data_IF_837143819586
#
_entry.id   IF_837143819586
#
_cell.length_a   1.000
_cell.length_b   1.000
_cell.length_c   1.000
_cell.angle_alpha   90.00
_cell.angle_beta   90.00
_cell.angle_gamma   90.00
#
_symmetry.space_group_name_H-M   'P 1'
#
loop_
_entity.id
_entity.type
_entity.pdbx_description
1 polymer ?
#
# COMPACT_ATOMS: atom_id res chain seq x y z
N UNK A 1 -0.09 23.93 12.10
CA UNK A 1 0.74 22.91 12.95
C UNK A 1 -0.32 21.54 13.14
N UNK A 2 -0.61 21.05 12.08
CA UNK A 2 -1.34 19.66 12.48
C UNK A 2 -0.55 18.48 13.08
N UNK A 3 -0.95 17.80 13.81
CA UNK A 3 -0.35 16.98 15.12
C UNK A 3 -0.40 15.82 14.23
N UNK A 4 0.37 15.42 13.24
CA UNK A 4 0.59 13.89 12.41
C UNK A 4 0.20 12.90 13.77
N UNK A 5 -0.05 12.05 13.75
CA UNK A 5 0.38 11.08 15.12
C UNK A 5 1.18 10.12 14.07
N UNK A 6 2.49 9.84 14.98
CA UNK A 6 3.77 9.02 14.64
C UNK A 6 3.37 8.41 13.88
N UNK A 7 4.18 7.87 13.11
CA UNK A 7 4.10 7.12 12.08
C UNK A 7 4.33 5.79 12.66
N UNK A 8 3.74 4.38 13.12
CA UNK A 8 3.94 3.34 14.18
C UNK A 8 4.23 2.37 12.67
N UNK A 9 4.53 1.98 12.07
CA UNK A 9 4.30 0.78 10.96
C UNK A 9 4.64 -0.50 11.87
N UNK A 10 3.84 -1.53 11.98
CA UNK A 10 3.80 -2.43 12.56
C UNK A 10 5.42 -3.28 11.66
N UNK A 11 6.26 -3.80 12.41
CA UNK A 11 7.62 -4.18 11.67
C UNK A 11 6.60 -5.89 10.62
N UNK A 12 7.43 -6.23 9.91
CA UNK A 12 7.42 -6.70 8.73
C UNK A 12 8.24 -8.11 8.83
N UNK A 13 6.90 -9.37 8.89
CA UNK A 13 7.65 -10.51 9.84
C UNK A 13 8.24 -11.13 8.56
N UNK A 14 9.57 -11.71 9.20
CA UNK A 14 10.21 -13.04 8.82
C UNK A 14 9.98 -14.06 7.81
N UNK A 15 8.53 -13.79 6.96
CA UNK A 15 8.07 -14.73 6.41
C UNK A 15 7.15 -14.01 5.07
N UNK A 16 6.83 -15.42 4.19
CA UNK A 16 6.48 -15.33 3.10
C UNK A 16 5.31 -14.42 2.59
N UNK A 17 5.42 -13.39 2.36
CA UNK A 17 4.16 -12.18 1.88
C UNK A 17 3.69 -13.06 0.55
N UNK A 18 2.47 -12.55 0.31
CA UNK A 18 2.20 -12.41 -0.96
C UNK A 18 1.59 -10.66 -1.79
N UNK A 19 1.11 -10.96 -2.72
CA UNK A 19 0.47 -10.20 -4.15
C UNK A 19 -0.99 -9.98 -3.48
N UNK A 20 -1.85 -8.87 -2.88
CA UNK A 20 -2.84 -8.81 -2.99
C UNK A 20 -3.46 -8.87 -4.07
N UNK A 21 -4.61 -9.54 -4.21
CA UNK A 21 -5.96 -9.74 -5.15
C UNK A 21 -7.27 -9.81 -4.78
N UNK A 22 -8.05 -8.62 -5.68
CA UNK A 22 -9.57 -8.71 -5.04
C UNK A 22 -10.22 -9.95 -5.05
N UNK A 23 -10.10 -10.89 -6.10
CA UNK A 23 -10.82 -11.99 -6.08
C UNK A 23 -10.45 -12.83 -4.79
N UNK A 24 -9.26 -12.21 -4.10
CA UNK A 24 -9.01 -13.47 -2.65
C UNK A 24 -9.65 -12.57 -1.24
N UNK A 25 -10.20 -11.33 -1.51
CA UNK A 25 -10.51 -10.48 -0.43
C UNK A 25 -11.87 -11.26 0.50
N UNK A 26 -12.42 -12.10 -0.06
CA UNK A 26 -13.71 -12.57 0.68
C UNK A 26 -13.42 -13.72 1.46
N UNK A 27 -12.05 -14.61 0.94
CA UNK A 27 -11.37 -15.89 1.27
C UNK A 27 -10.62 -14.93 2.34
N UNK A 28 -9.94 -14.29 2.06
CA UNK A 28 -8.48 -13.43 3.45
C UNK A 28 -9.19 -13.15 4.86
N UNK A 29 -10.75 -12.47 4.02
CA UNK A 29 -11.16 -11.84 5.67
C UNK A 29 -12.19 -13.15 6.28
N UNK A 30 -12.60 -14.23 5.50
CA UNK A 30 -13.31 -15.48 6.41
C UNK A 30 -12.56 -16.59 6.86
N UNK A 31 -11.56 -16.33 5.97
CA UNK A 31 -10.35 -17.84 6.67
C UNK A 31 -9.39 -17.10 7.27
N UNK A 32 -8.77 -16.07 7.49
CA UNK A 32 -7.48 -15.64 8.18
C UNK A 32 -6.64 -16.50 8.00
N UNK A 33 -6.01 -17.07 6.09
CA UNK A 33 -5.21 -17.70 6.22
C UNK A 33 -3.32 -17.60 6.53
N UNK A 34 -2.84 -18.32 7.19
CA UNK A 34 -1.98 -18.22 8.07
C UNK A 34 -0.68 -17.46 6.92
N UNK A 35 -0.49 -16.23 6.42
CA UNK A 35 0.38 -15.61 5.82
C UNK A 35 0.69 -14.21 6.69
N UNK A 36 2.10 -14.33 6.17
CA UNK A 36 2.97 -13.20 6.91
C UNK A 36 2.92 -11.86 6.45
N UNK A 37 2.30 -11.15 5.67
CA UNK A 37 2.30 -10.22 5.27
C UNK A 37 1.66 -9.58 3.51
N UNK A 38 0.55 -9.04 3.08
CA UNK A 38 0.20 -8.71 1.84
C UNK A 38 0.86 -7.48 0.95
N UNK A 39 1.39 -7.39 0.04
CA UNK A 39 1.80 -6.64 -1.02
C UNK A 39 0.52 -5.80 -1.60
N UNK A 40 0.55 -4.69 -2.06
CA UNK A 40 -0.30 -4.10 -2.65
C UNK A 40 -0.07 -2.62 -3.03
N UNK A 41 -0.50 -2.56 -4.55
CA UNK A 41 -0.07 -0.84 -5.16
C UNK A 41 -0.83 -0.13 -5.20
N UNK A 42 -0.08 0.78 -4.20
CA UNK A 42 -1.15 2.14 -4.25
C UNK A 42 -1.37 2.76 -5.50
N UNK A 43 -1.57 2.46 -6.51
CA UNK A 43 -2.06 3.17 -7.57
C UNK A 43 -3.57 2.55 -8.05
N UNK A 44 -3.72 1.34 -7.12
CA UNK A 44 -5.10 0.83 -7.50
C UNK A 44 -5.95 1.78 -6.55
N UNK A 45 -5.91 2.01 -5.67
CA UNK A 45 -6.38 2.90 -4.49
C UNK A 45 -6.25 4.29 -4.21
N UNK A 46 -5.44 5.19 -5.26
CA UNK A 46 -5.67 6.22 -5.64
C UNK A 46 -7.11 6.89 -5.77
N UNK A 47 -7.85 6.23 -5.84
CA UNK A 47 -9.91 6.91 -6.13
C UNK A 47 -10.01 7.13 -4.66
N UNK A 48 -11.76 7.71 -4.54
CA UNK A 48 -11.45 8.76 -3.20
C UNK A 48 -12.60 7.82 -2.77
N UNK A 49 -12.04 6.31 -2.17
CA UNK A 49 -12.57 5.32 -1.68
C UNK A 49 -13.31 4.25 -2.29
N UNK A 50 -14.77 3.71 -1.59
CA UNK A 50 -15.31 2.26 -2.09
C UNK A 50 -14.74 1.39 -1.50
N UNK A 51 -15.62 0.28 -2.15
CA UNK A 51 -15.23 -1.21 -2.00
C UNK A 51 -13.36 -1.47 -2.30
N UNK A 52 -12.93 -1.13 -2.73
CA UNK A 52 -11.35 -1.72 -2.70
C UNK A 52 -11.05 -0.90 -1.22
N UNK A 53 -11.22 0.28 -0.66
CA UNK A 53 -10.73 0.34 0.89
C UNK A 53 -11.10 -0.18 1.63
N UNK A 54 -12.72 -0.29 1.92
CA UNK A 54 -13.23 -0.84 2.89
C UNK A 54 -12.58 -2.33 2.66
N UNK A 55 -12.06 -3.14 1.43
CA UNK A 55 -11.56 -4.49 1.93
C UNK A 55 -9.89 -4.19 2.47
N UNK A 56 -9.32 -3.00 1.98
CA UNK A 56 -7.95 -3.10 2.64
C UNK A 56 -8.00 -2.39 3.67
N UNK A 57 -8.99 -1.55 3.95
CA UNK A 57 -8.74 -1.76 5.84
C UNK A 57 -8.89 -2.85 6.50
N UNK A 58 -9.78 -3.54 5.84
CA UNK A 58 -10.24 -5.01 6.85
C UNK A 58 -9.25 -5.40 6.75
N UNK A 59 -7.76 -5.52 5.83
CA UNK A 59 -7.00 -6.82 5.62
C UNK A 59 -6.03 -6.55 6.65
N UNK A 60 -5.34 -4.48 6.73
CA UNK A 60 -5.02 -4.40 6.96
C UNK A 60 -4.68 -4.40 8.97
N UNK A 61 -5.92 -4.62 9.40
CA UNK A 61 -6.28 -4.98 10.71
C UNK A 61 -5.87 -6.22 11.04
N UNK A 62 -5.57 -7.29 10.18
CA UNK A 62 -5.42 -8.51 10.48
C UNK A 62 -3.75 -8.60 9.92
N UNK A 63 -3.30 -8.10 9.20
CA UNK A 63 -2.55 -8.46 8.22
C UNK A 63 -0.91 -6.91 7.81
N UNK A 64 0.00 -6.83 8.21
CA UNK A 64 0.81 -5.76 7.41
C UNK A 64 1.29 -6.10 6.50
N UNK A 65 1.04 -4.53 5.70
CA UNK A 65 0.70 -3.79 4.49
C UNK A 65 2.64 -3.88 3.82
N UNK A 66 3.28 -4.48 2.63
CA UNK A 66 3.89 -3.90 1.73
C UNK A 66 2.95 -3.16 0.73
N UNK A 67 3.45 -1.30 0.12
CA UNK A 67 3.07 -0.86 -0.78
C UNK A 67 4.27 -0.73 -1.72
N UNK A 68 4.12 -0.89 -2.69
CA UNK A 68 4.94 -1.11 -3.76
C UNK A 68 4.25 -0.09 -5.26
N UNK A 69 4.74 0.87 -5.05
CA UNK A 69 4.56 1.98 -5.61
C UNK A 69 5.08 1.43 -7.79
N UNK A 70 4.48 1.62 -8.67
CA UNK A 70 4.47 1.34 -10.40
C UNK A 70 4.65 2.23 -10.89
N UNK A 71 4.08 3.39 -10.37
CA UNK A 71 3.78 4.81 -11.33
C UNK A 71 4.75 5.92 -11.13
N UNK A 72 5.68 6.14 -10.31
CA UNK A 72 6.54 7.23 -9.98
C UNK A 72 7.47 7.25 -10.83
N UNK A 73 8.37 6.38 -11.69
CA UNK A 73 9.10 6.22 -12.30
C UNK A 73 10.57 7.07 -11.65
N UNK A 74 10.93 7.11 -10.58
CA UNK A 74 12.09 7.39 -9.94
C UNK A 74 12.80 8.07 -10.46
N UNK A 75 13.65 7.43 -11.99
CA UNK A 75 15.03 7.59 -12.44
C UNK A 75 14.62 8.61 -13.80
N UNK A 76 13.43 8.61 -13.75
CA UNK A 76 12.67 9.85 -14.65
C UNK A 76 13.56 11.09 -14.91
N UNK A 77 13.70 11.16 -16.13
CA UNK A 77 14.50 12.84 -16.59
C UNK A 77 13.71 14.44 -16.55
N UNK A 78 12.22 13.92 -16.12
CA UNK A 78 11.05 14.95 -16.23
C UNK A 78 11.29 15.01 -14.51
N UNK A 79 10.60 15.96 -13.72
CA UNK A 79 10.38 16.42 -12.30
C UNK A 79 9.29 15.25 -11.45
N UNK A 80 9.15 14.96 -10.72
CA UNK A 80 8.13 13.55 -10.03
C UNK A 80 6.43 14.75 -10.06
N UNK A 81 5.35 13.94 -10.55
CA UNK A 81 4.16 13.97 -10.45
C UNK A 81 4.08 14.26 -9.21
N UNK A 82 3.76 16.05 -8.79
CA UNK A 82 3.42 16.34 -7.21
C UNK A 82 1.84 15.42 -6.82
N UNK A 83 0.89 15.66 -7.97
CA UNK A 83 -0.48 15.19 -7.56
C UNK A 83 -0.52 13.97 -7.45
N UNK A 84 0.79 12.76 -8.12
CA UNK A 84 0.77 11.31 -7.97
C UNK A 84 1.14 10.98 -6.37
N UNK A 85 2.56 12.14 -6.09
CA UNK A 85 2.88 11.66 -4.60
C UNK A 85 2.14 12.63 -3.77
N UNK A 86 1.32 12.99 -3.76
CA UNK A 86 0.32 13.94 -2.80
C UNK A 86 -0.83 12.52 -2.53
N UNK A 87 -1.47 12.06 -3.35
CA UNK A 87 -1.86 10.66 -3.72
C UNK A 87 -1.33 9.58 -2.86
N UNK A 88 -0.19 9.10 -3.04
CA UNK A 88 0.44 8.33 -2.67
C UNK A 88 0.46 8.05 -1.05
N UNK A 89 1.16 9.68 -0.39
CA UNK A 89 1.55 9.59 0.63
C UNK A 89 0.21 9.77 1.58
N UNK A 90 -0.90 10.38 1.13
CA UNK A 90 -1.98 10.25 1.35
C UNK A 90 -2.69 8.44 1.75
N UNK A 91 -2.16 7.32 1.11
CA UNK A 91 -1.92 6.24 1.17
C UNK A 91 -0.88 5.88 2.29
N UNK A 92 -0.02 5.84 2.35
CA UNK A 92 0.87 6.02 3.29
C UNK A 92 0.46 5.90 4.50
N UNK A 93 -0.04 7.28 5.12
CA UNK A 93 -0.44 7.88 5.93
C UNK A 93 -2.11 7.24 6.58
N UNK A 94 -2.93 6.52 5.59
CA UNK A 94 -3.89 6.07 6.07
C UNK A 94 -4.15 4.64 6.12
N UNK A 95 -2.93 4.00 5.78
CA UNK A 95 -2.84 2.39 5.71
C UNK A 95 -1.50 2.17 6.60
N UNK A 96 -0.77 2.63 6.80
CA UNK A 96 0.74 3.23 7.76
C UNK A 96 1.51 1.56 7.07
N UNK A 97 1.85 1.58 6.28
CA UNK A 97 2.24 0.25 5.60
C UNK A 97 3.52 -0.27 6.21
N UNK A 98 4.55 -2.08 6.33
CA UNK A 98 5.41 -2.07 6.98
C UNK A 98 6.20 -1.55 6.21
N UNK A 99 6.42 -1.40 4.88
CA UNK A 99 7.06 -1.05 4.12
C UNK A 99 6.77 -0.25 2.77
N UNK A 100 7.28 0.78 2.09
CA UNK A 100 7.34 1.45 0.99
C UNK A 100 8.43 0.88 -0.16
N UNK A 101 8.30 0.59 -1.30
CA UNK A 101 9.34 0.63 -2.28
C UNK A 101 8.34 1.19 -3.73
N UNK A 102 9.68 1.43 -4.23
CA UNK A 102 8.64 1.74 -5.83
C UNK A 102 10.34 1.37 -6.50
N UNK A 103 10.38 1.94 -8.08
CA UNK A 103 11.12 1.30 -9.07
C UNK A 103 11.81 2.51 -9.57
N UNK A 104 13.38 2.43 -9.71
CA UNK A 104 13.86 3.43 -10.89
C UNK A 104 13.40 2.90 -12.00
N UNK A 105 13.04 3.41 -12.70
CA UNK A 105 11.85 3.16 -13.96
C UNK A 105 12.86 4.64 -15.05
N UNK A 106 12.67 4.62 -15.92
CA UNK A 106 12.69 5.47 -17.20
C UNK A 106 11.50 5.30 -17.86
N UNK A 107 10.44 5.63 -17.45
CA UNK A 107 8.97 6.20 -18.42
C UNK A 107 8.50 7.08 -18.27
N UNK A 108 8.15 7.33 -19.52
CA UNK A 108 7.50 8.92 -20.04
C UNK A 108 5.96 8.74 -20.59
#
# INVERSE_FOLDING_TARGET
MTNHPAYQPDPILARAGVGLKADHYKTILNTKPDIGWFEVHPENYMGDGGSPHAYLSAIREDYPLSMHGVGMSLGGVDPLDDDHLSRFASLVERYQPALVSEHLAWAT
#
